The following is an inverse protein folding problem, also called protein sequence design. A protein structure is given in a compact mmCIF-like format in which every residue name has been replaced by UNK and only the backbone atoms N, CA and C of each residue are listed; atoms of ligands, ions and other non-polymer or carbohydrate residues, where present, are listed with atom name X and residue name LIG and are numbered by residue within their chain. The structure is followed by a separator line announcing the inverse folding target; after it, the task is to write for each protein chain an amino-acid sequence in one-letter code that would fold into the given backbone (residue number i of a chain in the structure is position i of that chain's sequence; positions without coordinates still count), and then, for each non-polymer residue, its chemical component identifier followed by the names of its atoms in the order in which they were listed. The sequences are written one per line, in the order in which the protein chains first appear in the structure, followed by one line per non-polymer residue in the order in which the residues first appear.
data_IF_703805742822
#
_entry.id   IF_703805742822
#
_cell.length_a   1.000
_cell.length_b   1.000
_cell.length_c   1.000
_cell.angle_alpha   90.00
_cell.angle_beta   90.00
_cell.angle_gamma   90.00
#
_symmetry.space_group_name_H-M   'P 1'
#
loop_
_entity.id
_entity.type
_entity.pdbx_description
1 polymer ?
#
# COMPACT_ATOMS: atom_id res chain seq x y z
N UNK A 1 3.66 -0.67 -12.33
CA UNK A 1 2.35 0.04 -12.16
C UNK A 1 1.76 0.68 -10.82
N UNK A 2 1.52 2.45 -10.90
CA UNK A 2 1.58 3.17 -9.60
C UNK A 2 0.08 3.07 -9.01
N UNK A 3 -0.09 2.15 -8.52
CA UNK A 3 -1.84 1.65 -8.23
C UNK A 3 -2.03 2.81 -6.90
N UNK A 4 -0.36 2.31 -6.05
CA UNK A 4 -1.18 4.12 -4.54
C UNK A 4 -1.39 5.03 -5.45
N UNK A 5 -0.53 5.63 -5.97
CA UNK A 5 -1.18 7.04 -7.18
C UNK A 5 -2.53 7.03 -7.40
N UNK A 6 -3.03 6.34 -8.47
CA UNK A 6 -4.29 6.14 -8.32
C UNK A 6 -5.06 6.01 -7.45
N UNK A 7 -4.73 5.43 -6.21
CA UNK A 7 -5.40 5.11 -5.34
C UNK A 7 -5.63 6.25 -4.51
N UNK A 8 -4.73 7.42 -4.59
CA UNK A 8 -4.37 8.80 -3.76
C UNK A 8 -4.77 9.67 -4.35
N UNK A 9 -5.02 9.64 -5.67
CA UNK A 9 -5.53 10.71 -6.30
C UNK A 9 -6.90 10.75 -6.56
N UNK A 10 -7.52 9.38 -5.79
CA UNK A 10 -9.31 8.87 -5.91
C UNK A 10 -9.32 9.58 -4.82
N UNK A 11 -8.44 8.97 -3.54
CA UNK A 11 -9.33 9.26 -2.09
C UNK A 11 -7.95 10.79 -1.83
N UNK A 12 -8.00 11.45 -2.29
CA UNK A 12 -6.96 12.97 -2.49
C UNK A 12 -8.52 13.77 -1.65
N UNK A 13 -9.23 14.40 -2.10
CA UNK A 13 -10.21 15.14 -1.71
C UNK A 13 -11.07 14.50 -0.14
N UNK A 14 -11.61 13.54 -0.72
CA UNK A 14 -12.63 12.65 0.41
C UNK A 14 -11.47 12.29 1.91
N UNK A 15 -10.53 11.79 1.69
CA UNK A 15 -9.50 11.69 2.76
C UNK A 15 -7.94 12.49 3.26
N UNK A 16 -7.46 12.12 2.35
CA UNK A 16 -6.09 12.07 1.98
C UNK A 16 -5.27 13.33 2.07
N UNK A 17 -6.17 14.34 1.51
CA UNK A 17 -5.94 15.80 1.86
C UNK A 17 -6.35 16.44 3.12
N UNK A 18 -7.23 16.26 4.27
CA UNK A 18 -7.08 16.35 5.85
C UNK A 18 -6.12 15.20 6.35
N UNK A 19 -5.85 14.18 5.91
CA UNK A 19 -4.86 13.34 6.44
C UNK A 19 -3.25 13.92 6.08
N UNK A 20 -3.56 14.44 5.12
CA UNK A 20 -1.55 15.10 4.76
C UNK A 20 -1.47 16.19 5.48
N UNK A 21 -2.37 17.28 5.68
CA UNK A 21 -2.23 18.26 6.67
C UNK A 21 -1.73 17.89 7.80
N UNK A 22 -2.69 16.86 8.65
CA UNK A 22 -1.97 16.60 10.16
C UNK A 22 -0.84 15.47 10.25
N UNK A 23 -0.17 15.27 8.45
CA UNK A 23 0.94 14.55 8.77
C UNK A 23 1.86 15.74 8.39
N UNK A 24 1.56 16.86 8.23
CA UNK A 24 2.44 18.11 8.39
C UNK A 24 2.50 18.75 6.66
N UNK A 25 1.85 18.16 6.09
CA UNK A 25 1.73 18.70 4.60
C UNK A 25 0.84 19.51 4.32
N UNK A 26 0.79 20.88 4.74
CA UNK A 26 0.20 21.92 4.94
C UNK A 26 0.30 23.17 3.53
N UNK A 27 1.01 23.01 3.07
CA UNK A 27 1.09 23.72 1.63
C UNK A 27 1.44 23.06 0.95
N UNK A 28 0.52 23.91 -0.43
CA UNK A 28 0.15 23.99 -1.78
C UNK A 28 0.73 22.98 -2.29
N UNK A 29 2.28 22.86 -1.95
CA UNK A 29 3.52 22.43 -2.79
C UNK A 29 3.84 20.99 -2.12
N UNK A 30 3.63 20.96 -0.60
CA UNK A 30 3.83 19.97 0.24
C UNK A 30 2.92 18.65 -0.15
N UNK A 31 1.60 19.36 -0.13
CA UNK A 31 0.04 18.75 -0.59
C UNK A 31 0.58 17.92 -1.70
N UNK A 32 0.96 18.69 -2.71
CA UNK A 32 0.92 18.04 -4.22
C UNK A 32 2.61 17.00 -4.30
N UNK A 33 3.43 17.50 -3.67
CA UNK A 33 4.61 16.18 -3.56
C UNK A 33 3.88 14.86 -2.97
N UNK A 34 2.83 14.87 -1.90
CA UNK A 34 2.10 14.06 -1.16
C UNK A 34 1.25 12.98 -2.31
N UNK A 35 0.44 14.09 -2.79
CA UNK A 35 -0.61 13.53 -3.82
C UNK A 35 -0.14 12.96 -5.41
N UNK A 36 0.80 12.98 -5.24
CA UNK A 36 1.88 12.65 -6.77
C UNK A 36 2.76 11.05 -6.81
N UNK A 37 2.71 10.83 -5.09
CA UNK A 37 3.69 9.71 -4.43
C UNK A 37 4.47 9.81 -5.42
N UNK A 38 6.03 10.40 -5.61
CA UNK A 38 6.93 10.81 -6.14
C UNK A 38 7.65 9.48 -5.03
N UNK A 39 7.45 10.04 -4.08
CA UNK A 39 8.64 9.47 -2.62
C UNK A 39 7.94 8.21 -2.58
N UNK A 40 8.64 7.16 -2.83
CA UNK A 40 7.31 5.79 -2.24
C UNK A 40 7.37 5.74 -0.39
N UNK A 41 8.39 6.38 -0.06
CA UNK A 41 8.52 5.48 1.28
C UNK A 41 7.35 6.64 2.07
N UNK A 42 7.21 8.05 2.01
CA UNK A 42 6.67 8.88 2.08
C UNK A 42 4.74 8.14 1.96
N UNK A 43 4.96 8.22 0.65
CA UNK A 43 3.43 7.49 0.10
C UNK A 43 3.65 6.15 0.84
N UNK A 44 4.08 5.54 0.74
CA UNK A 44 3.72 4.21 1.62
C UNK A 44 3.37 4.58 3.54
N UNK A 45 3.96 5.40 4.04
CA UNK A 45 3.84 6.31 5.55
C UNK A 45 2.04 6.73 5.58
N UNK A 46 1.80 7.37 4.60
CA UNK A 46 0.54 8.16 4.12
C UNK A 46 -0.44 6.77 4.02
N UNK A 47 -0.05 5.77 3.60
CA UNK A 47 -0.70 4.60 2.92
C UNK A 47 -1.55 3.97 3.92
N UNK A 48 -0.21 3.74 4.72
CA UNK A 48 -0.43 2.98 6.35
C UNK A 48 -1.12 3.61 6.96
N UNK A 49 -1.04 4.90 7.55
CA UNK A 49 -1.74 5.80 8.32
C UNK A 49 -3.13 5.51 7.85
N UNK A 50 -3.95 5.82 6.54
CA UNK A 50 -4.70 5.78 6.24
C UNK A 50 -5.64 4.33 6.63
N UNK A 51 -5.23 3.62 6.24
CA UNK A 51 -5.45 2.09 6.48
C UNK A 51 -5.83 1.93 7.58
N UNK A 52 -4.24 2.04 8.56
CA UNK A 52 -4.85 1.78 9.82
C UNK A 52 -5.88 2.22 10.74
N UNK A 53 -6.04 3.37 10.24
CA UNK A 53 -7.18 4.39 10.87
C UNK A 53 -8.04 4.18 10.59
N UNK A 54 -8.51 4.32 8.88
CA UNK A 54 -9.19 3.40 8.88
C UNK A 54 -10.18 2.67 9.39
N UNK A 55 -9.33 1.31 9.34
CA UNK A 55 -10.10 -0.11 9.91
C UNK A 55 -10.51 0.23 11.39
N UNK A 56 -9.35 0.65 12.14
CA UNK A 56 -9.40 1.08 13.25
C UNK A 56 -11.18 1.80 14.08
N UNK A 57 -11.12 2.92 13.52
CA UNK A 57 -12.70 3.41 13.34
C UNK A 57 -13.89 2.73 12.91
N UNK A 58 -13.41 1.78 11.68
CA UNK A 58 -14.84 1.05 11.54
C UNK A 58 -15.18 -0.11 12.33
N UNK A 59 -13.94 -1.31 12.51
CA UNK A 59 -14.04 -2.11 14.05
C UNK A 59 -14.30 -1.33 14.92
N UNK A 60 -14.58 -0.17 15.61
CA UNK A 60 -14.66 0.60 17.05
C UNK A 60 -16.15 0.51 16.71
N UNK A 61 -16.52 1.32 15.22
CA UNK A 61 -17.71 1.63 15.33
C UNK A 61 -18.53 0.17 15.75
N UNK A 62 -18.35 -0.62 14.98
CA UNK A 62 -19.28 -2.07 15.30
C UNK A 62 -19.03 -2.41 16.44
N UNK A 63 -18.27 -2.70 17.71
CA UNK A 63 -17.48 -2.44 18.70
C UNK A 63 -18.57 -2.11 19.78
N UNK A 64 -18.30 -0.33 19.36
CA UNK A 64 -19.41 0.57 20.29
C UNK A 64 -21.26 -0.30 19.42
N UNK A 65 -21.57 -0.27 18.48
CA UNK A 65 -22.80 -0.65 18.78
C UNK A 65 -23.22 -2.22 19.25
N UNK A 66 -22.76 -3.07 19.08
CA UNK A 66 -22.45 -4.40 19.69
C UNK A 66 -22.83 -3.85 21.56
N UNK A 67 -21.71 -3.31 22.29
CA UNK A 67 -21.76 -2.67 23.25
C UNK A 67 -23.40 -2.31 23.60
N UNK A 68 -23.48 -1.19 22.85
CA UNK A 68 -24.97 -0.49 23.35
C UNK A 68 -26.41 -1.60 23.15
N UNK A 69 -26.04 -2.47 22.33
CA UNK A 69 -26.79 -3.94 22.50
C UNK A 69 -26.69 -5.04 23.20
N UNK A 70 -25.85 -4.92 24.30
CA UNK A 70 -25.57 -5.80 25.47
C UNK A 70 -25.12 -6.70 24.35
N UNK A 71 -24.60 -6.93 23.64
CA UNK A 71 -24.38 -7.98 22.93
C UNK A 71 -22.10 -8.20 22.45
N UNK A 72 -21.47 -9.79 22.57
CA UNK A 72 -20.01 -9.51 22.27
C UNK A 72 -20.12 -9.35 21.11
N UNK A 73 -18.97 -8.88 20.32
CA UNK A 73 -19.00 -8.79 19.13
C UNK A 73 -17.75 -9.77 18.63
N UNK A 74 -18.62 -10.62 17.58
CA UNK A 74 -17.74 -11.67 16.83
C UNK A 74 -17.88 -11.14 15.58
N UNK A 75 -16.85 -11.58 14.78
CA UNK A 75 -16.44 -12.04 13.59
C UNK A 75 -18.00 -12.21 12.85
N UNK A 76 -18.76 -12.97 12.76
CA UNK A 76 -20.10 -13.30 12.19
C UNK A 76 -21.23 -11.98 12.32
N UNK A 77 -20.99 -11.62 13.54
CA UNK A 77 -21.61 -10.47 14.14
C UNK A 77 -21.29 -9.06 12.97
N UNK A 78 -20.06 -9.12 12.85
CA UNK A 78 -19.10 -7.83 11.98
C UNK A 78 -20.06 -8.13 10.57
N UNK A 79 -20.23 -9.14 10.09
CA UNK A 79 -20.59 -9.59 8.50
C UNK A 79 -22.13 -8.84 8.68
N UNK A 80 -22.96 -9.48 8.99
CA UNK A 80 -24.50 -9.07 9.37
C UNK A 80 -23.88 -7.42 9.57
N UNK A 81 -23.41 -6.68 10.58
CA UNK A 81 -23.78 -5.48 10.92
C UNK A 81 -23.21 -4.80 9.43
N UNK A 82 -22.28 -4.84 9.02
CA UNK A 82 -21.82 -4.43 7.99
C UNK A 82 -22.78 -4.58 6.70
N UNK A 83 -23.57 -5.67 6.08
CA UNK A 83 -24.99 -5.98 5.44
C UNK A 83 -25.95 -4.98 5.71
N UNK A 84 -26.37 -4.76 7.25
CA UNK A 84 -27.23 -3.38 7.50
C UNK A 84 -26.81 -2.34 7.62
N UNK A 85 -25.11 -1.72 7.91
CA UNK A 85 -24.61 -0.60 7.87
C UNK A 85 -24.28 0.01 6.49
N UNK A 86 -23.95 -0.99 5.39
CA UNK A 86 -23.54 -0.23 4.43
C UNK A 86 -24.61 -0.05 3.37
N UNK A 87 -26.14 -0.59 3.50
CA UNK A 87 -27.06 -0.02 2.90
C UNK A 87 -28.01 1.11 3.70
N UNK A 88 -27.48 1.81 4.69
CA UNK A 88 -28.32 2.29 5.19
C UNK A 88 -26.69 3.58 5.47
N UNK A 89 -25.47 4.00 4.74
CA UNK A 89 -24.39 4.66 5.29
C UNK A 89 -23.67 4.58 3.88
N UNK A 90 -23.73 5.04 2.68
CA UNK A 90 -23.18 5.12 1.69
C UNK A 90 -21.71 5.59 2.41
N UNK A 91 -21.39 6.92 2.68
CA UNK A 91 -20.68 7.45 3.18
C UNK A 91 -18.85 5.81 3.60
N UNK A 92 -19.52 5.27 4.48
CA UNK A 92 -19.07 3.99 5.51
C UNK A 92 -19.05 2.79 4.39
N UNK A 93 -19.95 2.49 3.34
CA UNK A 93 -19.97 2.02 1.86
C UNK A 93 -18.58 1.93 1.60
N UNK A 94 -18.28 3.78 0.80
CA UNK A 94 -17.20 4.22 0.13
C UNK A 94 -16.43 3.40 0.65
N UNK A 95 -15.97 4.02 2.59
CA UNK A 95 -14.65 3.61 3.09
C UNK A 95 -14.25 2.36 3.43
N UNK A 96 -15.62 1.42 3.48
CA UNK A 96 -14.78 0.12 3.59
C UNK A 96 -14.25 -0.43 2.09
N UNK A 97 -15.27 -0.33 0.72
CA UNK A 97 -14.38 -0.34 -0.52
C UNK A 97 -12.93 0.19 -0.35
N UNK A 98 -12.73 1.23 -0.25
CA UNK A 98 -11.59 1.54 -0.15
C UNK A 98 -10.71 1.11 0.49
N UNK A 99 -11.24 0.78 1.60
CA UNK A 99 -9.91 0.44 3.03
C UNK A 99 -9.81 -1.41 2.56
N UNK A 100 -10.88 -2.49 2.22
CA UNK A 100 -10.83 -3.92 2.22
C UNK A 100 -10.56 -4.17 0.55
N UNK A 101 -10.69 -3.16 -0.29
CA UNK A 101 -10.15 -3.57 -1.64
C UNK A 101 -9.63 -3.14 -1.74
N UNK A 102 -8.96 -1.87 -2.26
CA UNK A 102 -7.66 -1.26 -2.26
C UNK A 102 -7.01 -1.03 -1.56
N UNK A 103 -7.01 -0.76 -0.22
CA UNK A 103 -5.96 -0.34 0.39
C UNK A 103 -5.32 -1.51 0.86
N UNK A 104 -6.08 -2.30 1.08
CA UNK A 104 -5.39 -4.20 0.89
C UNK A 104 -5.01 -4.29 0.49
N UNK A 105 -5.30 -4.55 -1.01
CA UNK A 105 -4.77 -4.60 -2.21
C UNK A 105 -3.12 -4.38 -1.70
N UNK A 106 -3.25 -2.93 -1.72
CA UNK A 106 -1.79 -2.33 -1.92
C UNK A 106 -0.76 -2.57 -1.25
N UNK A 107 -1.42 -3.34 0.30
CA UNK A 107 -0.20 -3.73 1.21
C UNK A 107 -0.07 -5.20 0.69
N UNK A 108 -0.93 -5.48 0.37
CA UNK A 108 -0.90 -7.22 0.11
C UNK A 108 0.00 -7.63 -1.34
N UNK A 109 -0.02 -6.34 -2.39
CA UNK A 109 0.90 -6.74 -3.08
C UNK A 109 2.55 -6.36 -2.56
N UNK A 110 2.43 -5.20 -2.08
CA UNK A 110 3.93 -5.19 -1.04
C UNK A 110 4.23 -6.06 -0.43
N UNK A 111 3.56 -7.12 0.21
CA UNK A 111 3.81 -7.89 1.33
C UNK A 111 4.38 -9.49 0.53
N UNK A 112 3.34 -9.47 -0.55
CA UNK A 112 3.42 -10.49 -1.85
C UNK A 112 4.70 -10.41 -2.29
N UNK A 113 4.90 -9.07 -2.71
CA UNK A 113 6.74 -8.63 -3.29
C UNK A 113 7.70 -8.75 -2.46
N UNK A 114 7.57 -8.62 -1.25
CA UNK A 114 8.63 -8.71 -0.29
C UNK A 114 8.93 -10.23 0.68
N UNK A 115 7.82 -10.51 0.42
CA UNK A 115 7.59 -12.08 1.59
C UNK A 115 7.95 -13.05 0.79
N UNK A 116 8.40 -12.89 -0.82
CA UNK A 116 8.12 -14.36 -1.69
C UNK A 116 6.49 -15.34 -1.74
N UNK A 117 5.58 -14.24 -2.27
CA UNK A 117 4.32 -15.34 -2.15
C UNK A 117 3.38 -14.67 -3.08
N UNK A 118 3.25 -15.38 -3.88
CA UNK A 118 2.97 -15.53 -5.38
C UNK A 118 1.83 -15.10 -5.23
N UNK A 119 0.89 -16.28 -4.81
CA UNK A 119 -0.52 -16.42 -4.64
C UNK A 119 -0.72 -15.19 -3.55
N UNK A 120 -0.36 -14.16 -2.52
CA UNK A 120 -0.71 -12.88 -2.58
C UNK A 120 -0.67 -11.76 -3.34
N UNK A 121 0.71 -11.95 -4.35
CA UNK A 121 0.82 -10.75 -5.31
C UNK A 121 -0.02 -10.97 -6.38
N UNK A 122 -0.44 -12.34 -6.93
CA UNK A 122 -1.61 -12.30 -8.31
C UNK A 122 -3.00 -11.86 -7.09
N UNK A 123 -3.28 -12.39 -5.95
CA UNK A 123 -4.56 -12.14 -5.92
C UNK A 123 -4.44 -10.82 -5.59
N UNK A 124 -3.84 -9.71 -4.77
CA UNK A 124 -3.54 -8.46 -4.76
C UNK A 124 -3.71 -7.53 -6.24
N UNK A 125 -3.11 -8.19 -7.14
CA UNK A 125 -3.30 -7.94 -8.48
C UNK A 125 -4.88 -7.81 -9.24
N UNK A 126 -5.68 -8.20 -8.49
CA UNK A 126 -6.83 -8.50 -8.78
C UNK A 126 -8.38 -7.11 -8.63
N UNK A 127 -7.40 -7.20 -7.74
CA UNK A 127 -8.43 -6.16 -6.27
C UNK A 127 -8.35 -4.31 -6.96
N UNK A 128 -7.41 -3.75 -7.56
CA UNK A 128 -6.90 -2.78 -7.87
C UNK A 128 -7.32 -2.09 -9.59
N UNK A 129 -8.01 -3.22 -10.23
CA UNK A 129 -7.86 -3.57 -11.30
C UNK A 129 -8.83 -2.07 -12.02
N UNK A 130 -10.37 -1.82 -10.67
CA UNK A 130 -11.46 -1.10 -11.26
C UNK A 130 -10.69 0.09 -11.39
N UNK A 131 -9.90 0.67 -9.90
CA UNK A 131 -8.76 2.35 -10.06
C UNK A 131 -8.31 2.47 -12.08
N UNK A 132 -7.92 1.21 -12.18
CA UNK A 132 -7.22 1.35 -13.57
C UNK A 132 -8.47 1.33 -14.75
N UNK A 133 -9.59 1.28 -14.13
CA UNK A 133 -10.79 0.99 -15.80
C UNK A 133 -11.74 1.82 -15.32
N UNK A 134 -11.72 2.94 -13.84
CA UNK A 134 -12.27 3.57 -13.95
C UNK A 134 -12.05 4.86 -13.94
N UNK A 135 -10.35 5.36 -14.51
CA UNK A 135 -10.14 6.48 -15.05
C UNK A 135 -9.50 5.84 -16.14
N UNK A 136 -9.69 7.34 -17.00
CA UNK A 136 -8.73 7.07 -18.34
C UNK A 136 -7.64 6.95 -18.49
N UNK A 137 -7.19 5.70 -17.72
CA UNK A 137 -5.34 5.43 -17.76
C UNK A 137 -5.53 4.04 -18.54
N UNK A 138 -5.24 4.84 -20.17
CA UNK A 138 -5.63 3.45 -21.51
C UNK A 138 -4.55 2.84 -21.07
N UNK A 139 -2.72 3.44 -21.00
CA UNK A 139 -1.79 2.71 -20.79
C UNK A 139 -1.85 1.73 -20.11
N UNK A 140 -2.25 2.01 -18.56
CA UNK A 140 -2.05 1.19 -17.75
C UNK A 140 -3.17 0.04 -17.49
N UNK A 141 -4.20 0.43 -17.92
CA UNK A 141 -4.90 -0.77 -18.66
C UNK A 141 -4.75 -1.81 -19.13
N UNK A 142 -4.32 -1.32 -20.84
CA UNK A 142 -3.39 -1.85 -21.65
C UNK A 142 -2.41 -2.94 -20.77
N UNK A 143 -1.67 -2.46 -20.17
CA UNK A 143 -0.30 -3.38 -19.91
C UNK A 143 -1.27 -4.41 -18.47
N UNK A 144 -2.17 -4.02 -17.30
CA UNK A 144 -3.13 -4.58 -16.75
C UNK A 144 -3.57 -5.87 -17.36
N UNK A 145 -4.29 -5.70 -18.80
CA UNK A 145 -4.92 -6.45 -19.51
C UNK A 145 -3.78 -7.76 -20.25
N UNK A 146 -2.73 -6.88 -20.75
CA UNK A 146 -1.62 -8.01 -21.30
C UNK A 146 -1.00 -8.89 -19.75
N UNK A 147 -0.37 -8.14 -19.51
CA UNK A 147 0.20 -8.89 -17.82
C UNK A 147 -1.07 -10.45 -17.28
N UNK A 148 -1.98 -9.90 -16.91
CA UNK A 148 -2.81 -11.20 -16.89
C UNK A 148 -3.71 -11.66 -17.75
N UNK A 149 -3.35 -11.50 -19.32
CA UNK A 149 -3.52 -12.18 -20.18
C UNK A 149 -2.54 -13.65 -20.05
N UNK A 150 -1.27 -12.76 -20.14
CA UNK A 150 -0.06 -13.76 -20.26
C UNK A 150 0.33 -14.83 -19.39
N UNK A 151 -0.20 -14.56 -17.97
CA UNK A 151 -0.23 -15.24 -16.82
C UNK A 151 -1.00 -16.13 -16.77
N UNK A 152 -2.68 -16.01 -17.40
CA UNK A 152 -3.58 -17.09 -17.69
C UNK A 152 -2.83 -18.09 -19.18
N UNK A 153 -2.47 -17.59 -20.24
CA UNK A 153 -2.04 -18.49 -21.64
C UNK A 153 -0.48 -19.12 -21.31
N UNK A 154 0.02 -18.68 -19.85
CA UNK A 154 1.14 -19.27 -20.13
C UNK A 154 1.31 -21.20 -19.58
N UNK A 155 2.16 -21.90 -19.92
CA UNK A 155 2.20 -22.93 -19.77
C UNK A 155 2.31 -23.31 -17.69
N UNK A 156 2.33 -24.47 -17.59
CA UNK A 156 2.35 -24.26 -16.06
C UNK A 156 3.75 -24.53 -15.84
N UNK A 157 4.55 -25.34 -16.96
CA UNK A 157 5.95 -24.97 -16.15
C UNK A 157 6.71 -23.62 -16.02
N UNK A 158 5.83 -22.88 -17.11
CA UNK A 158 6.70 -21.67 -17.03
C UNK A 158 6.37 -21.08 -16.04
N UNK A 159 4.69 -21.27 -15.68
CA UNK A 159 4.04 -20.66 -14.37
C UNK A 159 5.02 -21.13 -13.15
N UNK A 160 5.44 -22.30 -12.66
CA UNK A 160 6.05 -22.37 -12.01
C UNK A 160 7.38 -21.69 -11.59
N UNK A 161 8.19 -21.66 -12.79
CA UNK A 161 9.56 -20.65 -12.81
C UNK A 161 8.86 -19.31 -12.72
N UNK A 162 7.96 -18.69 -13.17
CA UNK A 162 7.59 -17.39 -12.82
C UNK A 162 7.11 -17.05 -11.38
N UNK A 163 6.34 -18.00 -10.64
CA UNK A 163 5.96 -17.95 -9.83
C UNK A 163 6.95 -17.95 -8.35
N UNK A 164 7.64 -18.76 -8.71
CA UNK A 164 9.09 -19.28 -7.80
C UNK A 164 10.47 -17.97 -7.79
N UNK A 165 10.22 -17.29 -9.52
CA UNK A 165 11.25 -16.25 -9.75
C UNK A 165 10.63 -14.54 -9.14
N UNK A 166 9.51 -13.78 -9.30
CA UNK A 166 8.86 -13.37 -8.87
C UNK A 166 9.17 -12.06 -7.97
N UNK A 167 9.61 -12.95 -6.42
CA UNK A 167 9.96 -12.36 -5.97
C UNK A 167 11.12 -13.23 -4.70
N UNK A 168 11.94 -12.14 -4.20
CA UNK A 168 13.35 -12.68 -3.33
C UNK A 168 13.00 -11.85 -1.84
N UNK A 169 13.72 -13.15 -1.11
CA UNK A 169 13.68 -12.89 0.34
C UNK A 169 15.15 -13.45 1.17
N UNK A 170 16.08 -12.37 1.35
CA UNK A 170 16.79 -12.63 1.60
C UNK A 170 17.38 -13.01 2.84
N UNK A 171 16.29 -12.55 3.60
CA UNK A 171 16.67 -12.64 4.91
C UNK A 171 16.14 -13.96 5.79
N UNK A 172 15.47 -15.08 4.90
CA UNK A 172 14.47 -16.28 5.80
C UNK A 172 13.67 -16.05 6.51
N UNK A 173 13.65 -15.12 6.51
CA UNK A 173 12.43 -14.53 7.42
C UNK A 173 10.88 -14.55 7.06
N UNK A 174 10.49 -15.34 6.90
CA UNK A 174 8.50 -15.56 6.37
C UNK A 174 8.20 -14.05 7.03
N UNK A 175 8.12 -13.19 7.75
CA UNK A 175 8.11 -11.90 8.27
C UNK A 175 8.52 -10.63 8.11
N UNK A 176 9.45 -10.75 7.50
CA UNK A 176 10.37 -9.41 6.97
C UNK A 176 11.23 -9.89 5.44
N UNK A 177 10.16 -9.66 4.87
CA UNK A 177 10.80 -9.45 3.16
C UNK A 177 11.65 -8.06 3.17
N UNK A 178 12.61 -7.89 2.22
CA UNK A 178 13.54 -7.16 1.64
C UNK A 178 12.98 -6.72 -0.03
N UNK A 179 12.75 -5.69 0.23
CA UNK A 179 12.46 -5.11 -1.99
C UNK A 179 13.66 -5.63 -2.60
N UNK A 180 13.64 -6.24 -4.20
CA UNK A 180 14.77 -6.57 -4.69
C UNK A 180 15.57 -5.08 -4.78
N UNK A 181 14.97 -3.73 -5.25
CA UNK A 181 15.17 -2.07 -4.73
C UNK A 181 15.95 -1.92 -3.96
N UNK A 182 15.57 -2.78 -2.84
CA UNK A 182 16.31 -2.10 -1.50
C UNK A 182 17.06 -2.76 -1.29
N UNK A 183 17.21 -4.17 -1.74
CA UNK A 183 18.96 -4.65 -2.07
C UNK A 183 20.03 -3.98 -2.70
N UNK A 184 19.21 -4.03 -3.97
CA UNK A 184 20.43 -3.02 -4.94
C UNK A 184 20.23 -1.98 -4.35
N UNK A 185 19.76 -1.02 -3.70
CA UNK A 185 20.01 0.30 -3.31
C UNK A 185 21.33 -0.07 -1.96
N UNK A 186 21.04 -1.23 -0.90
CA UNK A 186 22.07 -1.10 -0.10
C UNK A 186 23.46 -1.80 -0.39
N UNK A 187 23.13 -2.85 -1.83
CA UNK A 187 24.64 -3.18 -2.63
C UNK A 187 25.28 -1.37 -3.27
N UNK A 188 24.29 -1.02 -4.33
CA UNK A 188 24.66 0.10 -4.71
C UNK A 188 25.43 1.11 -3.76
N UNK A 189 24.81 1.25 -2.27
CA UNK A 189 25.39 2.28 -1.53
C UNK A 189 26.88 1.38 -0.92
N UNK A 190 27.03 0.20 -1.00
CA UNK A 190 27.87 0.05 -0.22
C UNK A 190 29.16 -0.07 -1.48
N UNK A 191 28.95 -0.07 -2.26
CA UNK A 191 29.95 0.13 -3.69
C UNK A 191 30.22 2.10 -3.44
N UNK A 192 28.71 2.19 -3.41
CA UNK A 192 29.46 4.06 -3.09
C UNK A 192 30.51 4.56 -2.17
N UNK A 193 30.68 3.76 -0.93
CA UNK A 193 31.50 4.24 -0.31
C UNK A 193 32.70 3.75 -0.37
N UNK A 194 32.98 2.83 -1.14
CA UNK A 194 34.66 2.75 -1.54
C UNK A 194 34.85 3.89 -2.86
N UNK A 195 33.94 4.27 -3.37
CA UNK A 195 34.42 5.43 -4.19
C UNK A 195 34.54 6.55 -4.10
N UNK A 196 35.86 7.55 -4.43
CA UNK A 196 36.56 8.43 -3.60
C UNK A 196 35.82 9.71 -3.76
N UNK A 197 35.71 9.91 -2.61
CA UNK A 197 35.10 11.37 -3.15
C UNK A 197 36.05 12.72 -3.58
N UNK A 198 35.41 13.14 -4.29
CA UNK A 198 35.15 14.48 -5.62
C UNK A 198 35.92 14.14 -6.77
N UNK A 199 36.05 13.05 -7.65
CA UNK A 199 35.92 12.52 -8.61
C UNK A 199 35.09 12.14 -9.51
N UNK A 200 34.94 12.25 -10.92
CA UNK A 200 33.52 11.33 -11.96
C UNK A 200 34.48 9.77 -11.65
N UNK A 201 33.94 8.72 -11.00
CA UNK A 201 34.75 7.65 -10.77
C UNK A 201 34.14 7.01 -12.53
N UNK A 202 35.69 6.39 -13.14
CA UNK A 202 35.31 5.83 -14.40
C UNK A 202 34.88 4.08 -14.43
N UNK A 203 34.61 3.98 -15.45
CA UNK A 203 34.04 2.61 -15.55
C UNK A 203 34.62 1.43 -15.01
N UNK A 204 36.19 1.42 -15.18
CA UNK A 204 37.22 0.83 -14.38
C UNK A 204 37.01 0.54 -12.92
N UNK A 205 36.99 1.45 -12.45
CA UNK A 205 37.05 2.13 -10.85
C UNK A 205 35.40 1.36 -10.74
N UNK A 206 34.36 1.41 -11.14
CA UNK A 206 32.92 1.04 -11.12
C UNK A 206 33.40 -0.61 -11.04
N UNK A 207 34.14 -1.02 -11.91
CA UNK A 207 33.80 -2.31 -12.04
C UNK A 207 34.52 -3.34 -11.05
N UNK A 208 35.95 -2.46 -11.21
CA UNK A 208 36.98 -3.05 -10.35
C UNK A 208 36.69 -3.04 -8.33
N UNK A 209 35.16 -2.26 -8.06
CA UNK A 209 34.11 -2.11 -7.19
C UNK A 209 33.60 -3.45 -6.90
N UNK A 210 32.75 -3.08 -7.95
CA UNK A 210 31.59 -4.19 -8.36
C UNK A 210 31.68 -5.60 -8.12
N UNK A 211 32.82 -6.01 -8.39
CA UNK A 211 33.40 -7.06 -8.96
C UNK A 211 34.13 -7.94 -7.53
N UNK A 212 34.70 -6.65 -6.19
CA UNK A 212 35.91 -7.32 -5.33
C UNK A 212 34.86 -6.71 -4.42
N UNK A 213 33.16 -6.51 -4.05
CA UNK A 213 32.45 -6.01 -3.36
C UNK A 213 32.35 -6.60 -1.89
N UNK A 214 32.25 -7.87 -2.45
CA UNK A 214 31.89 -8.81 -1.43
C UNK A 214 33.84 -9.36 -0.65
N UNK A 215 34.63 -9.61 -1.37
CA UNK A 215 36.03 -9.68 -0.46
C UNK A 215 35.98 -8.53 0.23
N UNK A 216 36.49 -7.28 -0.57
CA UNK A 216 36.09 -5.78 0.40
C UNK A 216 35.36 -5.79 1.88
N UNK A 217 34.37 -6.29 1.87
CA UNK A 217 33.22 -5.93 2.79
C UNK A 217 33.81 -7.14 3.66
N UNK A 218 34.37 -8.34 3.36
CA UNK A 218 34.19 -9.59 3.99
C UNK A 218 36.43 -8.94 5.18
N UNK A 219 36.93 -8.62 4.33
CA UNK A 219 37.80 -7.69 4.76
C UNK A 219 37.92 -6.95 6.07
N UNK A 220 36.81 -5.86 5.39
CA UNK A 220 35.84 -4.74 6.64
C UNK A 220 35.72 -5.59 7.74
N UNK A 221 34.69 -6.26 7.57
CA UNK A 221 34.41 -7.22 8.97
C UNK A 221 35.32 -7.90 9.38
N UNK A 222 36.49 -8.67 8.94
CA UNK A 222 37.81 -8.92 9.77
C UNK A 222 38.22 -7.92 10.46
N UNK A 223 38.66 -6.55 10.13
CA UNK A 223 39.09 -5.58 10.71
C UNK A 223 38.39 -5.24 11.75
N UNK A 224 37.25 -4.39 11.41
CA UNK A 224 36.07 -4.78 12.18
C UNK A 224 36.04 -5.41 14.06
N UNK A 225 35.76 -7.45 13.53
CA UNK A 225 35.98 -7.50 14.16
C UNK A 225 37.08 -7.41 14.91
N UNK A 226 38.58 -8.00 14.73
CA UNK A 226 39.89 -7.19 15.40
C UNK A 226 39.84 -6.11 16.17
N UNK A 227 39.54 -4.91 15.84
CA UNK A 227 39.08 -3.07 16.24
C UNK A 227 38.43 -3.28 17.04
N UNK A 228 37.32 -4.32 17.60
CA UNK A 228 36.15 -3.97 18.65
C UNK A 228 35.53 -3.02 18.33
N UNK A 229 35.43 -2.25 17.00
CA UNK A 229 34.07 -1.47 16.64
C UNK A 229 32.96 -2.33 15.33
N UNK A 230 31.96 -1.96 16.03
CA UNK A 230 30.51 -2.68 15.84
C UNK A 230 30.02 -1.14 15.01
N UNK A 231 29.62 -1.14 13.52
CA UNK A 231 29.72 0.11 12.98
C UNK A 231 27.90 0.31 12.94
N UNK A 232 27.49 0.93 13.73
CA UNK A 232 26.27 1.60 13.71
C UNK A 232 25.51 1.93 12.58
N UNK A 233 24.83 1.23 12.65
CA UNK A 233 23.67 1.81 11.12
C UNK A 233 22.64 2.84 11.34
N UNK A 234 23.24 4.24 10.81
CA UNK A 234 23.09 5.60 11.30
C UNK A 234 21.75 5.60 10.51
N UNK A 235 20.67 4.81 10.94
CA UNK A 235 19.80 5.26 9.78
C UNK A 235 18.78 6.23 10.60
N UNK A 236 19.52 7.34 10.18
CA UNK A 236 18.09 8.20 11.12
C UNK A 236 16.87 8.68 9.88
N UNK A 237 16.13 7.62 10.01
CA UNK A 237 15.06 8.32 9.27
C UNK A 237 14.12 9.41 10.34
N UNK A 238 14.11 10.14 9.13
CA UNK A 238 12.61 11.46 10.03
C UNK A 238 11.53 10.60 10.67
N UNK A 239 11.59 10.49 11.92
CA UNK A 239 10.37 9.61 12.92
C UNK A 239 9.80 10.38 13.02
N UNK A 240 8.62 10.32 11.66
CA UNK A 240 6.92 10.77 11.68
C UNK A 240 6.26 9.79 12.70
N UNK A 241 5.99 10.22 13.39
CA UNK A 241 4.79 9.96 14.50
C UNK A 241 3.46 9.19 14.16
N UNK A 242 3.63 8.37 13.64
CA UNK A 242 2.34 7.47 13.20
C UNK A 242 1.61 7.16 13.89
N UNK A 243 1.84 7.32 15.41
CA UNK A 243 0.30 7.16 16.28
C UNK A 243 0.12 7.97 16.50
N UNK A 244 0.67 8.98 16.50
CA UNK A 244 -0.50 10.94 16.45
C UNK A 244 -1.07 10.86 15.61
N UNK A 245 -0.35 10.45 14.32
CA UNK A 245 -1.22 11.14 12.86
C UNK A 245 -2.64 10.01 12.78
N UNK A 246 -2.18 8.64 13.11
CA UNK A 246 -3.67 7.52 13.15
C UNK A 246 -4.86 8.58 14.24
N UNK A 247 -4.08 8.75 15.51
CA UNK A 247 -4.97 8.79 16.57
C UNK A 247 -5.93 10.50 15.97
N UNK A 248 -5.01 11.22 15.38
CA UNK A 248 -5.80 12.74 15.46
C UNK A 248 -6.72 12.20 13.70
N UNK A 249 -6.21 11.97 12.99
CA UNK A 249 -6.97 11.33 11.69
C UNK A 249 -8.24 10.64 11.85
N UNK A 250 -8.46 9.46 13.28
CA UNK A 250 -9.51 8.89 13.25
C UNK A 250 -10.68 10.16 14.34
N UNK A 251 -10.25 10.81 14.33
CA UNK A 251 -11.33 12.24 15.02
C UNK A 251 -11.58 12.94 13.86
N UNK A 252 -11.11 12.93 12.96
CA UNK A 252 -11.78 13.52 11.64
C UNK A 252 -12.50 13.23 10.73
N UNK A 253 -12.23 10.93 10.57
CA UNK A 253 -13.35 10.09 10.39
C UNK A 253 -14.30 10.19 10.80
N UNK A 254 -14.34 10.19 12.10
CA UNK A 254 -15.63 9.81 13.05
C UNK A 254 -16.56 10.82 12.80
N UNK A 255 -15.82 12.05 12.31
CA UNK A 255 -16.66 13.43 12.12
C UNK A 255 -17.29 13.45 10.55
N UNK A 256 -16.24 13.18 9.75
CA UNK A 256 -17.22 12.57 8.39
C UNK A 256 -18.09 11.60 8.07
N UNK A 257 -18.20 10.33 9.10
CA UNK A 257 -19.17 9.29 8.97
C UNK A 257 -20.25 9.28 9.80
N UNK A 258 -20.32 10.86 10.38
CA UNK A 258 -21.69 10.90 10.66
C UNK A 258 -22.79 11.16 9.73
N UNK A 259 -23.91 10.77 9.82
CA UNK A 259 -25.04 11.06 8.69
C UNK A 259 -25.27 12.42 8.57
N UNK A 260 -25.21 13.31 9.87
CA UNK A 260 -25.74 14.62 10.27
C UNK A 260 -24.51 15.80 9.40
N UNK A 261 -23.88 15.33 8.91
CA UNK A 261 -22.83 16.62 8.02
C UNK A 261 -23.41 16.79 6.94
N UNK A 262 -24.44 17.15 6.19
CA UNK A 262 -24.78 17.77 4.92
C UNK A 262 -23.89 18.38 4.02
N UNK A 263 -22.66 19.21 4.48
CA UNK A 263 -22.27 19.86 3.91
C UNK A 263 -21.35 19.53 2.80
N UNK A 264 -20.95 18.33 2.36
CA UNK A 264 -20.32 17.84 1.18
C UNK A 264 -21.08 17.64 -0.31
N UNK A 265 -20.93 18.56 -1.07
CA UNK A 265 -21.47 18.39 -2.73
C UNK A 265 -21.22 17.80 -3.05
N UNK A 266 -20.45 16.18 -2.79
CA UNK A 266 -19.66 15.47 -3.98
C UNK A 266 -21.04 13.71 -4.52
N UNK A 267 -21.78 13.78 -4.10
CA UNK A 267 -22.87 13.19 -4.78
C UNK A 267 -23.22 13.29 -5.89
N UNK A 268 -23.18 14.58 -6.75
CA UNK A 268 -23.53 14.27 -8.04
C UNK A 268 -22.26 13.91 -8.98
N UNK A 269 -21.36 13.95 -8.71
CA UNK A 269 -20.16 13.41 -9.03
C UNK A 269 -19.96 12.05 -8.78
N UNK A 270 -20.19 11.11 -7.93
CA UNK A 270 -20.29 10.46 -7.79
C UNK A 270 -21.75 9.05 -8.23
N UNK A 271 -22.53 10.25 -8.54
CA UNK A 271 -23.94 9.62 -9.69
C UNK A 271 -23.95 9.19 -10.53
N UNK A 272 -23.29 10.20 -11.00
CA UNK A 272 -22.73 10.52 -12.59
C UNK A 272 -21.30 10.18 -12.96
N UNK A 273 -20.70 9.23 -11.87
CA UNK A 273 -19.64 8.65 -12.21
C UNK A 273 -20.16 6.80 -12.82
N UNK A 274 -19.77 7.06 -14.04
CA UNK A 274 -20.14 5.79 -14.84
C UNK A 274 -20.13 4.33 -14.15
N UNK A 275 -18.69 4.34 -13.47
CA UNK A 275 -18.23 3.48 -12.75
C UNK A 275 -19.06 3.26 -11.84
N UNK A 276 -19.57 4.17 -10.76
CA UNK A 276 -20.45 3.33 -9.19
C UNK A 276 -21.35 3.40 -9.93
N UNK A 277 -22.09 3.65 -10.92
CA UNK A 277 -23.62 2.70 -11.04
C UNK A 277 -23.38 1.13 -11.20
N UNK A 278 -22.11 0.88 -12.52
CA UNK A 278 -21.79 -0.53 -12.55
C UNK A 278 -20.76 -1.27 -11.38
N UNK A 279 -20.64 -0.46 -10.14
CA UNK A 279 -19.79 -1.33 -9.06
C UNK A 279 -21.49 -1.31 -8.19
N UNK A 280 -22.58 -0.55 -8.41
CA UNK A 280 -23.91 -0.73 -7.10
C UNK A 280 -24.96 -2.43 -8.17
N UNK A 281 -24.39 -2.49 -9.78
CA UNK A 281 -25.26 -3.13 -10.46
C UNK A 281 -24.41 -4.62 -10.58
N UNK A 282 -23.36 -4.64 -10.24
CA UNK A 282 -22.74 -5.57 -10.16
C UNK A 282 -22.79 -6.73 -8.70
N UNK A 283 -23.21 -5.76 -7.91
CA UNK A 283 -23.54 -6.64 -6.50
C UNK A 283 -24.63 -7.23 -6.58
N UNK A 284 -24.60 -8.29 -7.60
CA UNK A 284 -25.82 -9.81 -7.99
C UNK A 284 -25.41 -10.22 -6.25
N UNK A 285 -26.76 -9.87 -5.68
CA UNK A 285 -26.47 -11.03 -4.21
C UNK A 285 -26.70 -12.46 -4.97
N UNK A 286 -25.96 -13.49 -4.38
CA UNK A 286 -26.04 -15.07 -4.52
C UNK A 286 -27.42 -14.77 -3.26
N UNK A 287 -27.99 -14.90 -4.03
CA UNK A 287 -29.62 -15.59 -3.48
C UNK A 287 -29.98 -16.64 -3.71
N UNK A 288 -28.68 -17.65 -3.32
CA UNK A 288 -29.25 -19.11 -2.88
C UNK A 288 -30.02 -19.05 -2.22
N UNK A 289 -31.86 -18.37 -2.52
CA UNK A 289 -33.03 -19.55 -2.59
C UNK A 289 -33.55 -20.44 -3.92
N UNK A 290 -32.65 -21.77 -3.70
CA UNK A 290 -32.88 -22.55 -4.21
C UNK A 290 -32.24 -24.01 -4.11
N UNK A 291 -32.63 -24.99 -3.27
CA UNK A 291 -32.85 -26.25 -3.00
C UNK A 291 -31.76 -26.70 -1.69
#
# INVERSE_FOLDING_TARGET
MNVIKSFFELNWTPFLEKMSEIMQFTTDNAKNFAKTCKDHHVAWQLQLVFHTTSLKEMVLTFVRYMMKQGEMPTPDKYLLFYKKFMSSNQRWAYLHLQVFRFSQAIINLRIGIRRNNSCLLQSAKFHPKELFNGRSNPHYRNIELFDTSQYHFMPNEVKNIWDNNTTFTVSGHNSKGQDLDFLLEEKNRAVKQFILSGSVPSNETWDAICCNLQYIEDLQNLVSSLGGTQRSNNYQTKHVDIEFAVNSFRQTLKTYLKPENETFLWFEWIQTAPWVTKISGNIDFITNESH
#
